data_IF_579842634118
#
_entry.id   IF_579842634118
#
_cell.length_a   1.000
_cell.length_b   1.000
_cell.length_c   1.000
_cell.angle_alpha   90.00
_cell.angle_beta   90.00
_cell.angle_gamma   90.00
#
_symmetry.space_group_name_H-M   'P 1'
#
loop_
_entity.id
_entity.type
_entity.pdbx_description
1 polymer ?
#
# COMPACT_ATOMS: atom_id res chain seq x y z
N UNK A 1 -12.34 -10.85 -4.64
CA UNK A 1 -12.76 -11.59 -3.43
C UNK A 1 -13.16 -10.92 -2.02
N UNK A 2 -12.73 -9.80 -1.93
CA UNK A 2 -13.16 -8.96 -0.55
C UNK A 2 -14.34 -7.90 -0.83
N UNK A 3 -14.59 -7.49 -2.15
CA UNK A 3 -15.69 -6.50 -2.29
C UNK A 3 -16.67 -7.54 -2.58
N UNK A 4 -17.01 -8.84 -3.26
CA UNK A 4 -17.75 -9.71 -3.52
C UNK A 4 -18.28 -9.78 -2.54
N UNK A 5 -18.04 -9.54 -0.60
CA UNK A 5 -18.73 -9.83 0.36
C UNK A 5 -19.01 -8.56 1.33
N UNK A 6 -19.53 -7.31 0.34
CA UNK A 6 -19.85 -6.30 0.50
C UNK A 6 -18.30 -5.43 1.39
N UNK A 7 -17.22 -5.80 1.67
CA UNK A 7 -15.94 -5.87 2.65
C UNK A 7 -14.92 -4.91 1.85
N UNK A 8 -14.00 -4.17 2.11
CA UNK A 8 -12.76 -3.26 1.81
C UNK A 8 -13.53 -2.05 1.20
N UNK A 9 -12.90 -1.45 -0.14
CA UNK A 9 -13.70 -0.36 -0.57
C UNK A 9 -14.95 -0.47 -0.90
N UNK A 10 -15.91 -1.29 -1.16
CA UNK A 10 -16.93 -1.74 -0.86
C UNK A 10 -17.71 -1.13 -0.06
N UNK A 11 -17.40 -0.99 1.12
CA UNK A 11 -18.06 -1.38 2.83
C UNK A 11 -18.44 0.30 3.09
N UNK A 12 -17.58 1.71 2.54
CA UNK A 12 -17.57 2.55 2.63
C UNK A 12 -19.34 3.45 2.04
N UNK A 13 -19.76 2.96 0.96
CA UNK A 13 -20.69 3.01 0.56
C UNK A 13 -21.83 2.69 0.95
N UNK A 14 -22.38 1.65 1.90
CA UNK A 14 -23.26 1.15 2.92
C UNK A 14 -22.39 1.99 4.11
N UNK A 15 -23.27 3.87 4.07
CA UNK A 15 -22.71 4.29 5.34
C UNK A 15 -23.22 3.86 6.82
N UNK A 16 -24.32 3.68 7.20
CA UNK A 16 -25.01 2.83 8.08
C UNK A 16 -23.70 1.70 9.06
N UNK A 17 -23.76 1.13 8.01
CA UNK A 17 -23.03 -0.63 8.16
C UNK A 17 -21.13 0.27 8.31
N UNK A 18 -21.22 0.39 7.78
CA UNK A 18 -19.96 1.58 7.86
C UNK A 18 -19.51 2.17 9.18
N UNK A 19 -20.71 3.41 9.71
CA UNK A 19 -20.61 3.66 11.11
C UNK A 19 -20.46 2.54 12.12
N UNK A 20 -21.16 1.54 11.65
CA UNK A 20 -21.01 0.68 12.75
C UNK A 20 -20.28 -0.33 13.02
N UNK A 21 -19.05 -0.39 12.23
CA UNK A 21 -18.07 -1.10 11.94
C UNK A 21 -17.36 -0.50 12.70
N UNK A 22 -16.87 0.56 11.96
CA UNK A 22 -15.63 1.75 12.62
C UNK A 22 -16.31 2.16 13.78
N UNK A 23 -17.13 2.29 14.72
CA UNK A 23 -17.64 2.40 16.33
C UNK A 23 -17.42 1.05 16.54
N UNK A 24 -17.69 0.10 16.30
CA UNK A 24 -17.44 -0.77 16.95
C UNK A 24 -15.60 -1.10 17.29
N UNK A 25 -14.74 -0.72 16.33
CA UNK A 25 -13.81 -1.06 16.09
C UNK A 25 -13.06 -0.31 17.37
N UNK A 26 -13.80 1.53 17.78
CA UNK A 26 -12.85 2.45 18.45
C UNK A 26 -13.11 1.58 19.95
N UNK A 27 -14.61 1.04 19.72
CA UNK A 27 -14.91 0.96 21.10
C UNK A 27 -14.08 -0.13 21.67
N UNK A 28 -14.54 -0.91 20.82
CA UNK A 28 -12.92 -2.32 21.49
C UNK A 28 -11.36 -1.94 21.69
N UNK A 29 -11.15 -0.94 20.87
CA UNK A 29 -9.67 -0.57 21.07
C UNK A 29 -9.15 -0.09 21.84
N UNK A 30 -10.39 0.48 22.63
CA UNK A 30 -9.74 1.56 23.96
C UNK A 30 -8.98 2.07 24.01
N UNK A 31 -7.44 2.08 24.17
CA UNK A 31 -6.48 3.37 24.77
C UNK A 31 -5.73 3.26 23.11
N UNK A 32 -6.10 2.22 22.40
CA UNK A 32 -5.27 1.76 21.05
C UNK A 32 -5.66 2.75 20.05
N UNK A 33 -4.85 3.64 19.43
CA UNK A 33 -5.73 4.40 18.39
C UNK A 33 -5.92 3.85 17.04
N UNK A 34 -7.17 3.85 16.67
CA UNK A 34 -7.43 3.20 15.12
C UNK A 34 -7.57 4.70 14.24
N UNK A 35 -7.31 4.03 13.38
CA UNK A 35 -6.65 4.35 11.67
C UNK A 35 -7.71 3.63 10.79
N UNK A 36 -8.47 4.60 9.91
CA UNK A 36 -8.99 4.27 8.72
C UNK A 36 -8.25 4.50 7.54
N UNK A 37 -8.32 3.54 6.91
CA UNK A 37 -7.52 3.53 5.07
C UNK A 37 -8.41 3.17 4.20
N UNK A 38 -8.84 4.37 3.33
CA UNK A 38 -9.87 3.98 1.93
C UNK A 38 -9.53 4.32 0.80
N UNK A 39 -10.53 4.34 -0.12
CA UNK A 39 -10.54 4.81 -1.70
C UNK A 39 -11.51 5.79 -1.89
N UNK A 40 -10.68 6.54 -3.14
CA UNK A 40 -11.88 7.44 -3.38
C UNK A 40 -13.42 6.98 -3.54
N UNK A 41 -13.40 5.67 -4.07
CA UNK A 41 -15.09 5.06 -4.55
C UNK A 41 -14.66 3.75 -4.65
N UNK A 42 -15.79 3.21 -4.92
CA UNK A 42 -15.69 2.05 -5.75
C UNK A 42 -15.78 2.17 -7.09
N UNK A 43 -15.96 2.85 -8.11
CA UNK A 43 -15.91 3.55 -9.09
C UNK A 43 -16.30 5.03 -9.58
N UNK A 44 -15.97 5.50 -10.56
CA UNK A 44 -16.36 7.00 -10.82
C UNK A 44 -17.89 7.37 -10.40
N UNK A 45 -18.65 6.71 -10.11
CA UNK A 45 -20.05 6.95 -10.34
C UNK A 45 -20.22 6.48 -8.73
N UNK A 46 -19.57 6.13 -8.24
CA UNK A 46 -19.65 6.07 -6.65
C UNK A 46 -18.46 6.23 -5.87
N UNK A 47 -18.59 7.58 -5.81
CA UNK A 47 -17.65 7.96 -5.05
C UNK A 47 -18.36 8.41 -3.59
N UNK A 48 -17.04 7.56 -2.52
CA UNK A 48 -17.62 7.59 -0.82
C UNK A 48 -16.36 8.43 -0.21
N UNK A 49 -15.44 8.83 -0.36
CA UNK A 49 -14.67 9.25 0.16
C UNK A 49 -14.79 10.51 1.26
N UNK A 50 -15.41 11.65 0.93
CA UNK A 50 -15.99 12.62 1.73
C UNK A 50 -16.60 11.62 2.84
N UNK A 51 -18.21 10.95 2.83
CA UNK A 51 -18.67 10.77 4.03
C UNK A 51 -18.24 9.84 4.53
N UNK A 52 -17.12 8.90 3.90
CA UNK A 52 -15.98 8.11 5.03
C UNK A 52 -15.43 8.47 5.37
N UNK A 53 -15.22 9.31 5.34
CA UNK A 53 -14.16 10.50 6.25
C UNK A 53 -14.73 11.03 7.27
N UNK A 54 -15.93 11.88 6.99
CA UNK A 54 -16.57 12.33 8.02
C UNK A 54 -17.15 11.59 8.88
N UNK A 55 -17.73 10.16 8.05
CA UNK A 55 -17.98 9.01 9.20
C UNK A 55 -17.07 8.54 10.37
N UNK A 56 -15.87 8.56 9.72
CA UNK A 56 -14.68 8.16 10.02
C UNK A 56 -14.07 9.18 11.79
N UNK A 57 -14.04 10.05 11.33
CA UNK A 57 -14.21 11.24 12.25
C UNK A 57 -15.27 10.95 13.42
N UNK A 58 -16.24 11.64 13.23
CA UNK A 58 -17.50 11.16 14.06
C UNK A 58 -17.43 10.12 15.03
N UNK A 59 -16.73 8.91 14.11
CA UNK A 59 -16.62 7.66 15.12
C UNK A 59 -15.81 7.91 16.08
N UNK A 60 -14.65 8.73 16.22
CA UNK A 60 -13.38 8.93 16.83
C UNK A 60 -12.50 8.38 16.61
N UNK A 61 -11.65 8.09 15.53
CA UNK A 61 -10.75 7.60 15.13
C UNK A 61 -9.59 8.31 15.08
N UNK A 62 -8.45 8.35 15.21
CA UNK A 62 -7.12 8.96 15.49
C UNK A 62 -6.33 9.44 14.13
N UNK A 63 -7.06 9.06 12.91
CA UNK A 63 -6.56 9.67 11.55
C UNK A 63 -7.36 8.82 10.37
N UNK A 64 -7.21 9.08 9.22
CA UNK A 64 -7.87 8.67 8.25
C UNK A 64 -6.84 9.08 7.29
N UNK A 65 -6.78 7.96 6.13
CA UNK A 65 -5.29 7.93 4.85
C UNK A 65 -6.54 7.79 4.13
N UNK A 66 -6.76 8.14 2.60
CA UNK A 66 -6.66 8.39 1.28
C UNK A 66 -5.76 7.90 0.32
N UNK A 67 -6.55 7.05 -0.26
CA UNK A 67 -5.77 6.38 -1.62
C UNK A 67 -6.39 7.15 -3.02
N UNK A 68 -5.75 8.16 -3.63
CA UNK A 68 -6.39 8.95 -5.06
C UNK A 68 -6.84 8.01 -5.77
N UNK A 69 -7.42 6.98 -6.07
CA UNK A 69 -8.15 5.97 -6.57
C UNK A 69 -9.26 5.13 -6.44
N UNK A 70 -9.86 4.63 -7.41
CA UNK A 70 -11.20 4.09 -7.12
C UNK A 70 -10.92 2.28 -6.92
N UNK A 71 -11.66 1.97 -6.20
CA UNK A 71 -11.77 0.48 -6.35
C UNK A 71 -11.26 -0.17 -7.63
N UNK A 72 -12.03 0.28 -8.63
CA UNK A 72 -12.42 -0.44 -10.13
C UNK A 72 -11.07 0.22 -11.03
N UNK A 73 -9.79 1.35 -10.41
CA UNK A 73 -8.87 1.78 -11.05
C UNK A 73 -8.00 0.71 -10.44
N UNK A 74 -7.45 0.25 -9.16
CA UNK A 74 -6.82 -0.79 -9.18
C UNK A 74 -5.57 0.12 -9.11
N UNK A 75 -4.45 -0.23 -9.78
CA UNK A 75 -3.32 0.44 -9.96
C UNK A 75 -3.21 1.53 -11.31
N UNK A 76 -3.98 1.58 -12.20
CA UNK A 76 -3.97 1.97 -13.23
C UNK A 76 -4.27 3.30 -13.66
N UNK A 77 -4.02 4.34 -14.47
CA UNK A 77 -3.69 5.82 -14.78
C UNK A 77 -2.72 6.17 -13.36
N UNK A 78 -3.48 7.48 -12.90
CA UNK A 78 -2.77 8.50 -11.82
C UNK A 78 -3.22 8.37 -10.98
N UNK A 79 -3.05 8.64 -9.53
CA UNK A 79 -3.89 8.86 -8.55
C UNK A 79 -4.42 10.83 -8.41
N UNK A 80 -5.78 10.80 -8.36
CA UNK A 80 -6.06 12.04 -8.41
C UNK A 80 -6.02 12.20 -6.76
N UNK A 81 -4.90 13.31 -6.82
CA UNK A 81 -4.53 13.83 -5.52
C UNK A 81 -5.58 14.95 -5.04
N UNK A 82 -6.51 15.56 -5.92
CA UNK A 82 -7.53 16.69 -5.53
C UNK A 82 -8.19 16.28 -4.66
N UNK A 83 -8.48 14.68 -4.87
CA UNK A 83 -9.26 14.23 -3.51
C UNK A 83 -8.83 13.76 -2.37
N UNK A 84 -7.77 14.08 -2.46
CA UNK A 84 -6.84 14.54 -1.28
C UNK A 84 -6.93 15.68 -0.26
N UNK A 85 -6.95 16.50 -1.34
CA UNK A 85 -7.22 18.11 -0.87
C UNK A 85 -8.51 18.20 -0.40
N UNK A 86 -9.77 17.74 -1.21
CA UNK A 86 -11.09 18.17 -0.80
C UNK A 86 -11.63 17.00 0.50
N UNK A 87 -11.06 16.36 0.45
CA UNK A 87 -10.76 15.23 1.99
C UNK A 87 -10.34 16.04 3.37
N UNK A 88 -9.32 16.49 3.07
CA UNK A 88 -8.44 17.52 3.84
C UNK A 88 -9.46 18.57 4.44
N UNK A 89 -10.26 19.53 3.39
CA UNK A 89 -10.82 20.36 3.89
C UNK A 89 -12.29 19.83 4.24
N UNK A 90 -12.42 18.52 4.16
CA UNK A 90 -14.02 17.92 4.62
C UNK A 90 -13.57 17.29 6.43
N UNK A 91 -12.47 17.01 6.26
CA UNK A 91 -11.84 16.10 7.76
C UNK A 91 -10.88 17.52 8.45
N UNK A 92 -11.89 17.87 9.34
CA UNK A 92 -10.76 18.85 10.00
C UNK A 92 -10.69 18.92 11.56
N UNK A 93 -10.68 17.97 12.44
CA UNK A 93 -10.29 17.95 13.86
C UNK A 93 -9.22 16.41 13.58
N UNK A 94 -9.02 15.75 13.13
CA UNK A 94 -7.82 14.50 13.04
C UNK A 94 -7.16 14.68 11.22
N UNK A 95 -6.03 14.29 12.08
CA UNK A 95 -4.98 13.69 10.68
C UNK A 95 -5.51 13.19 9.41
N UNK A 96 -5.31 13.71 8.14
CA UNK A 96 -5.33 12.92 6.97
C UNK A 96 -4.66 13.09 6.15
N UNK A 97 -4.26 11.65 5.77
CA UNK A 97 -3.26 11.06 5.43
C UNK A 97 -3.30 10.67 3.63
N UNK A 98 -2.37 11.34 3.43
CA UNK A 98 -2.12 11.29 1.73
C UNK A 98 -1.18 10.00 1.31
N UNK A 99 -1.92 8.81 0.03
CA UNK A 99 -1.68 8.23 -0.61
C UNK A 99 -1.81 8.06 -1.76
N UNK A 100 -0.84 7.18 -3.06
CA UNK A 100 -0.81 6.96 -4.40
C UNK A 100 -0.18 7.84 -5.09
N UNK A 101 0.91 7.08 -6.07
CA UNK A 101 1.96 7.41 -6.61
C UNK A 101 3.11 8.38 -5.82
N UNK A 102 3.58 8.05 -4.92
CA UNK A 102 4.46 8.62 -4.20
C UNK A 102 5.64 7.07 -4.07
N UNK A 103 7.00 7.75 -5.43
CA UNK A 103 7.91 7.25 -5.80
C UNK A 103 8.80 7.41 -5.08
N UNK A 104 9.63 8.83 -5.36
CA UNK A 104 10.62 9.52 -4.49
C UNK A 104 10.08 10.37 -3.05
N UNK A 105 11.10 10.80 -2.45
CA UNK A 105 10.85 11.52 -1.16
C UNK A 105 9.91 12.83 -1.82
N UNK A 106 10.55 13.30 -2.71
CA UNK A 106 9.93 14.87 -3.16
C UNK A 106 8.74 14.44 -3.42
N UNK A 107 7.79 13.52 -3.70
CA UNK A 107 6.56 13.14 -4.02
C UNK A 107 5.91 13.22 -3.03
N UNK A 108 6.54 13.07 -1.93
CA UNK A 108 5.75 13.04 -0.44
C UNK A 108 5.58 14.28 -0.41
N UNK A 109 6.33 15.51 -0.32
CA UNK A 109 6.83 16.97 -0.13
C UNK A 109 5.46 17.44 -0.94
N UNK A 110 5.71 17.29 -2.61
CA UNK A 110 4.92 17.43 -3.37
C UNK A 110 3.23 17.36 -2.85
N UNK A 111 3.33 16.24 -2.61
CA UNK A 111 1.37 16.01 -2.41
C UNK A 111 0.97 16.74 -1.13
N UNK A 112 2.17 16.89 0.08
CA UNK A 112 1.51 17.59 1.23
C UNK A 112 1.38 18.85 0.90
N UNK A 113 2.25 19.78 0.03
CA UNK A 113 2.00 21.09 -0.86
C UNK A 113 0.87 21.17 -0.93
N UNK A 114 0.62 20.39 -2.33
CA UNK A 114 -0.71 20.63 -3.05
C UNK A 114 -1.73 20.20 -2.60
N UNK A 115 -2.14 19.39 -1.86
CA UNK A 115 -3.25 19.15 -0.91
C UNK A 115 -3.41 19.47 0.63
N UNK A 116 -2.72 20.29 1.53
CA UNK A 116 -2.63 20.00 2.55
C UNK A 116 -2.42 19.27 3.49
N UNK A 117 -2.56 18.05 3.15
CA UNK A 117 -2.42 16.61 4.16
C UNK A 117 -1.36 16.49 5.17
N UNK A 118 -2.20 16.06 6.27
CA UNK A 118 -0.73 16.19 7.21
C UNK A 118 -0.21 14.87 7.33
N UNK A 119 0.25 14.47 6.36
CA UNK A 119 1.32 13.32 5.99
C UNK A 119 1.11 12.37 5.11
N UNK A 120 1.90 11.44 5.00
CA UNK A 120 1.67 10.57 3.53
C UNK A 120 1.72 9.33 3.62
N UNK A 121 1.26 8.18 2.92
CA UNK A 121 1.13 6.62 3.37
C UNK A 121 1.73 6.07 2.27
N UNK A 122 3.00 5.23 1.98
CA UNK A 122 3.83 4.91 1.32
C UNK A 122 2.79 3.83 1.17
N UNK A 123 2.96 3.00 -0.06
CA UNK A 123 2.38 1.79 -0.77
C UNK A 123 3.26 1.05 -1.40
N UNK A 124 3.25 0.72 -2.89
CA UNK A 124 4.63 0.43 -4.10
C UNK A 124 5.51 1.04 -4.10
N UNK A 125 5.56 2.17 -3.96
CA UNK A 125 7.32 2.67 -3.61
C UNK A 125 7.97 2.52 -2.78
N UNK A 126 8.04 1.79 -1.58
CA UNK A 126 8.64 0.98 -0.99
C UNK A 126 8.83 0.00 -1.53
N UNK A 127 8.37 -1.06 -2.34
CA UNK A 127 8.51 -2.53 -2.47
C UNK A 127 10.33 -2.84 -2.84
N UNK A 128 11.13 -3.11 -2.04
CA UNK A 128 12.35 -3.17 -2.50
C UNK A 128 13.29 -1.73 -2.13
N UNK A 129 12.60 -1.13 -1.02
CA UNK A 129 13.26 -0.15 -1.44
C UNK A 129 13.22 0.76 0.08
N UNK A 130 13.73 -0.24 1.42
CA UNK A 130 13.40 0.30 2.31
C UNK A 130 13.94 1.47 3.16
N UNK A 131 15.11 2.14 2.40
CA UNK A 131 15.66 3.25 2.31
C UNK A 131 14.90 4.55 2.06
N UNK A 132 14.17 3.76 1.31
CA UNK A 132 12.66 5.15 1.21
C UNK A 132 12.57 6.19 2.27
N UNK A 133 12.42 5.12 3.56
CA UNK A 133 11.28 5.92 4.58
C UNK A 133 12.85 6.68 5.35
N UNK A 134 14.27 6.45 5.12
CA UNK A 134 15.24 7.22 5.49
C UNK A 134 15.51 9.06 5.22
N UNK A 135 14.84 8.46 3.66
CA UNK A 135 14.88 9.76 2.70
C UNK A 135 13.84 10.43 2.78
N UNK A 136 12.51 9.99 3.04
CA UNK A 136 11.46 11.28 3.75
C UNK A 136 11.59 11.54 4.94
N UNK A 137 12.54 10.55 5.85
CA UNK A 137 12.75 11.48 7.07
C UNK A 137 13.99 12.41 6.93
N UNK A 138 14.75 12.47 5.91
CA UNK A 138 15.60 13.89 6.06
C UNK A 138 14.86 15.10 5.47
N UNK A 139 13.45 14.50 4.45
CA UNK A 139 13.43 15.20 3.50
C UNK A 139 12.02 16.12 4.47
N UNK A 140 11.28 15.41 5.13
CA UNK A 140 10.54 16.25 6.37
C UNK A 140 11.24 16.94 7.29
N UNK A 141 12.65 16.80 7.51
CA UNK A 141 13.07 17.32 8.50
C UNK A 141 14.19 18.66 7.81
N UNK A 142 13.76 18.89 6.56
CA UNK A 142 14.15 20.05 5.44
C UNK A 142 16.34 19.59 5.31
N UNK A 143 15.99 18.12 5.47
CA UNK A 143 17.69 18.02 5.47
C UNK A 143 18.02 17.44 4.21
N UNK A 144 19.54 17.43 3.52
CA UNK A 144 19.57 16.85 2.15
C UNK A 144 19.20 14.94 2.12
N UNK A 145 18.32 15.16 0.82
CA UNK A 145 17.98 13.90 0.81
C UNK A 145 18.65 12.55 0.48
N UNK A 146 19.72 11.70 1.50
CA UNK A 146 20.46 10.81 0.41
C UNK A 146 20.18 9.97 -0.57
N UNK A 147 21.33 10.20 -1.61
CA UNK A 147 21.09 9.05 -2.83
C UNK A 147 20.70 8.34 -2.56
N UNK A 148 19.54 7.57 -3.59
CA UNK A 148 19.85 5.72 -3.75
C UNK A 148 21.06 5.03 -3.36
N UNK A 149 20.71 3.90 -3.04
CA UNK A 149 22.25 3.30 -2.45
C UNK A 149 22.61 2.80 -3.54
N UNK A 150 24.01 2.20 -3.94
CA UNK A 150 23.99 1.51 -4.85
C UNK A 150 24.08 -0.13 -4.93
N UNK A 151 24.02 -0.99 -6.39
CA UNK A 151 24.00 -2.30 -5.43
C UNK A 151 24.51 -3.32 -5.13
N UNK A 152 25.94 -2.57 -4.29
CA UNK A 152 26.71 -3.26 -3.61
C UNK A 152 26.18 -2.84 -2.01
N UNK A 153 25.14 -1.82 -1.74
CA UNK A 153 24.98 -1.29 -0.85
C UNK A 153 23.76 -1.83 -0.47
N UNK A 154 22.82 -2.32 -1.71
CA UNK A 154 21.68 -2.97 -1.72
C UNK A 154 21.54 -4.65 -1.35
N UNK A 155 22.80 -5.42 -1.21
CA UNK A 155 23.12 -6.60 -0.85
C UNK A 155 22.82 -6.57 0.59
N UNK A 156 23.82 -6.32 1.24
CA UNK A 156 23.43 -6.53 2.89
C UNK A 156 21.94 -6.17 3.51
N UNK A 157 21.04 -5.53 2.69
CA UNK A 157 19.60 -5.30 2.93
C UNK A 157 18.86 -6.48 2.87
N UNK A 158 19.06 -7.00 0.99
CA UNK A 158 18.55 -7.93 0.86
C UNK A 158 18.85 -9.55 1.84
N UNK A 159 20.26 -9.39 2.30
CA UNK A 159 20.76 -10.56 2.83
C UNK A 159 20.14 -10.53 4.41
N UNK A 160 19.97 -9.25 5.20
CA UNK A 160 18.99 -9.20 6.00
C UNK A 160 17.70 -9.82 5.96
N UNK A 161 17.10 -9.17 5.36
CA UNK A 161 15.50 -9.26 5.12
C UNK A 161 15.04 -10.78 4.74
N UNK A 162 16.09 -11.67 4.06
CA UNK A 162 16.01 -12.87 3.97
C UNK A 162 16.10 -13.27 4.89
N UNK A 163 17.10 -12.93 5.45
CA UNK A 163 17.70 -13.63 7.01
C UNK A 163 16.40 -13.98 8.08
N UNK A 164 15.45 -12.46 8.00
CA UNK A 164 13.89 -12.66 9.10
C UNK A 164 13.27 -13.67 8.58
N UNK A 165 12.86 -13.22 6.87
CA UNK A 165 11.65 -14.17 6.78
C UNK A 165 12.10 -16.11 7.13
N UNK A 166 13.49 -15.90 7.23
CA UNK A 166 13.99 -17.55 7.32
C UNK A 166 13.42 -17.72 9.01
N UNK A 167 14.01 -16.55 9.88
CA UNK A 167 14.16 -16.98 10.89
C UNK A 167 12.11 -16.62 11.84
N UNK A 168 11.31 -16.57 11.25
CA UNK A 168 9.99 -16.52 11.03
C UNK A 168 9.74 -17.07 10.39
N UNK A 169 9.72 -17.84 8.83
CA UNK A 169 8.95 -18.29 8.61
C UNK A 169 9.66 -20.39 8.64
N UNK A 170 11.02 -20.00 8.63
CA UNK A 170 11.75 -21.37 8.42
C UNK A 170 12.28 -21.19 7.28
N UNK A 171 13.43 -22.16 6.65
CA UNK A 171 14.28 -22.17 5.88
C UNK A 171 13.71 -22.01 4.68
N UNK A 172 12.78 -23.66 4.22
CA UNK A 172 12.16 -23.47 3.56
C UNK A 172 11.30 -22.37 2.61
N UNK A 173 10.27 -22.40 3.86
CA UNK A 173 9.37 -21.11 3.28
C UNK A 173 9.78 -19.46 3.50
N UNK A 174 10.79 -19.50 4.26
CA UNK A 174 11.00 -17.89 4.63
C UNK A 174 12.03 -17.45 2.97
N UNK A 175 12.68 -18.51 2.37
CA UNK A 175 13.63 -18.13 1.30
C UNK A 175 12.48 -18.14 -0.15
N UNK A 176 11.86 -18.79 0.00
CA UNK A 176 10.60 -18.86 -1.29
C UNK A 176 9.82 -17.70 -1.17
N UNK A 177 9.20 -16.78 0.10
CA UNK A 177 8.21 -16.15 0.25
C UNK A 177 9.64 -14.76 -0.25
N UNK A 178 11.07 -14.93 -0.15
CA UNK A 178 11.71 -13.61 -0.39
C UNK A 178 12.03 -13.81 -2.07
N UNK A 179 11.75 -14.88 -2.56
CA UNK A 179 11.67 -14.42 -4.07
C UNK A 179 10.76 -13.54 -4.50
N UNK A 180 9.93 -13.09 -4.54
CA UNK A 180 9.23 -12.21 -4.94
C UNK A 180 10.24 -10.72 -4.72
N UNK A 181 10.87 -10.76 -3.89
CA UNK A 181 11.53 -9.32 -3.55
C UNK A 181 12.52 -9.24 -4.29
N UNK A 182 13.56 -10.51 -4.73
CA UNK A 182 14.49 -10.36 -5.33
C UNK A 182 14.31 -9.28 -6.50
N UNK A 183 13.48 -9.59 -7.35
CA UNK A 183 13.00 -8.94 -8.43
C UNK A 183 12.71 -7.28 -7.66
N UNK A 184 11.84 -6.56 -7.02
CA UNK A 184 11.85 -5.23 -6.34
C UNK A 184 13.05 -4.86 -5.61
N UNK A 185 14.04 -5.12 -4.96
CA UNK A 185 15.22 -4.92 -4.91
C UNK A 185 16.12 -4.28 -6.02
N UNK A 186 16.00 -5.12 -6.72
CA UNK A 186 17.64 -5.19 -8.10
C UNK A 186 16.55 -4.47 -8.97
N UNK A 187 15.37 -3.77 -9.08
CA UNK A 187 14.24 -2.85 -10.54
C UNK A 187 14.98 -1.79 -9.96
N UNK A 188 15.42 -1.44 -11.86
CA UNK A 188 15.99 -0.05 -12.39
C UNK A 188 17.46 -0.07 -12.09
N UNK A 189 18.25 -1.49 -11.29
CA UNK A 189 19.76 -1.38 -11.61
C UNK A 189 20.16 -2.52 -12.76
N UNK A 190 21.14 -2.25 -13.24
CA UNK A 190 22.05 -2.75 -14.34
C UNK A 190 22.21 -4.02 -13.90
N UNK A 191 21.50 -4.89 -13.16
CA UNK A 191 21.93 -6.01 -12.89
C UNK A 191 20.81 -7.11 -14.04
N UNK A 192 21.86 -7.83 -14.63
CA UNK A 192 21.29 -8.63 -15.71
C UNK A 192 20.25 -9.79 -15.82
N UNK A 193 19.67 -9.93 -17.11
CA UNK A 193 18.11 -10.87 -16.90
C UNK A 193 18.71 -12.14 -16.53
N UNK A 194 19.93 -13.05 -16.68
CA UNK A 194 20.07 -14.45 -15.92
C UNK A 194 20.56 -14.13 -14.51
N UNK A 195 20.95 -13.26 -13.81
CA UNK A 195 20.94 -13.69 -12.56
C UNK A 195 20.08 -13.16 -11.68
N UNK A 196 19.04 -12.16 -12.41
CA UNK A 196 17.42 -12.11 -12.25
C UNK A 196 16.47 -13.10 -12.05
N UNK A 197 16.70 -14.25 -12.78
CA UNK A 197 16.07 -15.11 -13.48
C UNK A 197 16.65 -16.55 -12.44
N UNK A 198 18.03 -16.40 -11.56
CA UNK A 198 18.29 -17.03 -10.50
C UNK A 198 18.08 -16.86 -9.64
N UNK A 199 18.19 -15.45 -9.14
CA UNK A 199 17.48 -15.08 -7.71
C UNK A 199 16.16 -15.35 -7.69
N UNK A 200 15.36 -15.40 -8.84
CA UNK A 200 13.85 -15.66 -8.66
C UNK A 200 13.42 -17.09 -7.91
N UNK A 201 14.43 -18.31 -8.03
CA UNK A 201 14.45 -19.91 -8.09
C UNK A 201 15.32 -20.09 -6.55
N UNK A 202 16.22 -19.34 -6.05
CA UNK A 202 16.82 -19.49 -4.91
C UNK A 202 15.97 -20.04 -3.77
N UNK A 203 16.72 -21.53 -3.78
CA UNK A 203 16.42 -22.43 -2.41
C UNK A 203 17.08 -22.14 -1.35
N UNK A 204 17.81 -21.50 -0.87
CA UNK A 204 18.59 -21.57 0.29
C UNK A 204 19.45 -20.20 0.47
N UNK A 205 19.44 -19.62 1.93
CA UNK A 205 20.11 -18.47 2.11
C UNK A 205 21.23 -18.03 1.46
N UNK A 206 21.79 -19.26 1.60
CA UNK A 206 23.61 -19.32 1.24
C UNK A 206 23.67 -19.36 -0.39
N UNK A 207 22.75 -20.03 -0.83
CA UNK A 207 22.44 -19.45 -2.29
C UNK A 207 22.52 -18.13 -3.03
N UNK A 208 21.64 -17.13 -2.07
CA UNK A 208 21.27 -16.06 -2.26
C UNK A 208 22.11 -15.25 -2.37
N UNK A 209 23.32 -15.55 -1.02
CA UNK A 209 24.73 -14.69 -0.90
C UNK A 209 25.66 -15.08 -1.98
N UNK A 210 25.67 -16.29 -2.80
CA UNK A 210 26.53 -16.56 -3.22
C UNK A 210 26.57 -15.87 -5.00
N UNK A 211 24.91 -15.76 -5.28
CA UNK A 211 24.61 -15.53 -6.04
C UNK A 211 24.69 -13.50 -5.98
N UNK A 212 24.19 -12.97 -5.30
CA UNK A 212 24.95 -11.48 -4.64
C UNK A 212 25.81 -10.80 -4.54
N UNK A 213 26.80 -12.37 -4.04
CA UNK A 213 28.43 -11.71 -4.02
C UNK A 213 28.87 -11.78 -5.89
N UNK A 214 28.09 -11.67 -6.84
CA UNK A 214 28.76 -11.89 -8.29
C UNK A 214 28.04 -10.32 -8.56
N UNK A 215 27.60 -9.50 -7.94
CA UNK A 215 27.09 -8.25 -8.46
C UNK A 215 28.52 -7.27 -8.45
N UNK A 216 28.06 -6.27 -9.59
CA UNK A 216 29.35 -5.09 -9.52
C UNK A 216 28.34 -4.31 -8.93
N UNK A 217 29.37 -3.53 -8.10
CA UNK A 217 28.90 -1.89 -7.93
C UNK A 217 28.27 -0.73 -9.01
N UNK A 218 26.95 -0.73 -8.99
CA UNK A 218 26.60 0.30 -10.11
C UNK A 218 25.56 1.61 -8.91
N UNK A 219 25.41 2.34 -9.48
CA UNK A 219 24.41 3.61 -8.93
C UNK A 219 22.84 3.11 -9.75
N UNK A 220 21.77 3.33 -9.21
CA UNK A 220 20.44 3.02 -9.47
C UNK A 220 20.72 4.88 -10.51
N UNK A 221 20.03 4.28 -11.80
CA UNK A 221 19.91 5.21 -13.24
C UNK A 221 18.95 6.22 -12.93
N UNK A 222 19.28 7.36 -13.24
CA UNK A 222 18.26 8.98 -12.47
C UNK A 222 16.50 8.35 -13.00
N UNK A 223 16.99 7.34 -14.86
CA UNK A 223 16.14 7.45 -15.30
C UNK A 223 14.71 6.38 -14.45
N UNK A 224 15.64 5.40 -14.04
CA UNK A 224 14.95 4.57 -13.62
C UNK A 224 14.32 4.37 -11.65
N UNK A 225 14.37 5.54 -11.66
CA UNK A 225 14.72 5.81 -10.06
C UNK A 225 12.33 5.71 -10.19
N UNK A 226 12.04 6.40 -10.83
CA UNK A 226 10.75 6.14 -10.92
C UNK A 226 10.14 5.34 -11.74
N UNK A 227 10.58 3.83 -11.61
CA UNK A 227 9.97 2.69 -12.49
C UNK A 227 8.60 2.26 -11.72
N UNK A 228 7.78 2.31 -12.05
CA UNK A 228 6.25 1.43 -11.34
C UNK A 228 6.59 0.25 -10.85
N UNK A 229 6.28 0.03 -9.34
CA UNK A 229 6.90 -1.34 -8.57
C UNK A 229 5.62 -2.30 -7.77
N UNK A 230 5.62 -3.64 -8.29
CA UNK A 230 4.27 -4.08 -7.52
C UNK A 230 3.43 -4.56 -8.89
N UNK A 231 2.05 -5.00 -8.77
CA UNK A 231 1.34 -4.70 -9.49
C UNK A 231 0.19 -3.70 -10.65
N UNK A 232 -0.04 -3.70 -11.50
CA UNK A 232 0.23 -2.89 -12.53
C UNK A 232 -1.38 -3.24 -13.24
N UNK A 233 -1.83 -3.86 -12.68
CA UNK A 233 -3.16 -4.72 -13.60
C UNK A 233 -3.99 -3.50 -13.52
N UNK A 234 -4.38 -3.05 -15.14
CA UNK A 234 -5.84 -1.95 -15.55
C UNK A 234 -6.65 -2.48 -14.94
N UNK A 235 -7.83 -1.30 -15.16
CA UNK A 235 -9.31 -1.12 -14.71
C UNK A 235 -10.10 -2.48 -14.74
N UNK A 236 -10.69 -2.72 -13.68
CA UNK A 236 -11.44 -4.11 -13.33
C UNK A 236 -13.33 -3.62 -12.86
N UNK A 237 -13.98 -4.30 -13.28
CA UNK A 237 -15.24 -4.10 -12.38
C UNK A 237 -15.16 -4.94 -11.04
N UNK A 238 -15.62 -3.95 -10.25
CA UNK A 238 -15.96 -4.70 -9.38
C UNK A 238 -17.41 -5.39 -8.73
N UNK A 239 -16.55 -6.81 -8.37
CA UNK A 239 -17.65 -8.20 -7.69
C UNK A 239 -18.24 -7.04 -6.68
N UNK A 240 -19.24 -6.73 -6.70
CA UNK A 240 -20.52 -6.79 -5.44
C UNK A 240 -21.27 -7.39 -5.04
N UNK A 241 -22.08 -7.87 -3.46
CA UNK A 241 -23.22 -8.35 -3.50
C UNK A 241 -24.26 -8.07 -4.02
N UNK A 242 -25.04 -8.74 -4.60
CA UNK A 242 -26.15 -8.63 -5.48
C UNK A 242 -27.32 -7.40 -4.49
N UNK A 243 -27.63 -6.22 -5.63
CA UNK A 243 -28.07 -4.62 -4.69
C UNK A 243 -27.26 -4.59 -3.57
N UNK A 244 -26.24 -4.19 -4.10
CA UNK A 244 -25.58 -3.83 -2.78
C UNK A 244 -25.86 -2.19 -2.88
N UNK A 245 -25.91 -1.49 -4.06
CA UNK A 245 -25.97 -0.53 -4.90
C UNK A 245 -27.13 0.16 -4.72
N UNK A 246 -28.18 -0.45 -4.33
CA UNK A 246 -29.26 -0.23 -4.32
C UNK A 246 -30.00 1.14 -2.97
N UNK A 247 -29.53 0.75 -1.96
CA UNK A 247 -29.09 1.64 -0.77
C UNK A 247 -28.44 1.71 0.11
N UNK A 248 -27.74 2.77 -0.33
CA UNK A 248 -26.33 3.28 0.72
C UNK A 248 -26.50 3.63 2.04
N UNK A 249 -27.90 3.57 2.58
CA UNK A 249 -28.28 3.71 4.31
C UNK A 249 -28.72 2.61 4.75
N UNK A 250 -28.91 1.28 4.04
CA UNK A 250 -28.64 0.13 4.25
C UNK A 250 -27.95 -0.41 5.83
N UNK A 251 -28.01 -0.78 6.36
CA UNK A 251 -27.03 -1.82 7.49
C UNK A 251 -26.86 -3.33 7.73
N UNK A 252 -27.70 -3.84 6.34
CA UNK A 252 -27.42 -5.75 6.35
C UNK A 252 -25.98 -5.95 5.89
N UNK A 253 -25.45 -6.85 6.48
CA UNK A 253 -24.58 -7.35 6.17
C UNK A 253 -24.24 -7.93 5.24
N UNK A 254 -23.81 -8.21 3.71
CA UNK A 254 -23.68 -9.46 2.79
C UNK A 254 -23.69 -10.87 3.79
N UNK A 255 -25.08 -11.56 3.23
CA UNK A 255 -24.85 -13.14 3.08
C UNK A 255 -23.98 -13.55 2.72
N UNK A 256 -22.97 -14.82 3.66
CA UNK A 256 -21.90 -15.18 2.98
C UNK A 256 -22.22 -16.46 2.74
N UNK A 257 -21.68 -16.58 0.91
CA UNK A 257 -22.21 -17.63 0.76
C UNK A 257 -21.57 -18.79 1.21
N UNK A 258 -22.21 -19.79 1.38
CA UNK A 258 -22.02 -20.98 2.46
C UNK A 258 -21.10 -22.44 1.94
N UNK A 259 -20.26 -21.39 1.16
CA UNK A 259 -19.30 -22.57 0.22
C UNK A 259 -18.09 -21.98 0.38
N UNK A 260 -17.44 -21.20 1.46
CA UNK A 260 -16.18 -20.75 1.96
C UNK A 260 -15.39 -21.27 3.30
N UNK A 261 -16.21 -22.18 3.81
CA UNK A 261 -15.76 -23.01 5.14
C UNK A 261 -15.29 -24.06 5.05
N UNK A 262 -14.43 -24.47 3.84
CA UNK A 262 -13.63 -25.56 3.32
C UNK A 262 -12.13 -25.40 2.53
N UNK A 263 -11.48 -24.25 2.95
CA UNK A 263 -10.69 -24.32 2.22
C UNK A 263 -9.55 -23.12 2.69
N UNK A 264 -9.31 -23.63 4.22
CA UNK A 264 -8.50 -23.43 5.27
C UNK A 264 -7.57 -24.29 5.41
N UNK A 265 -6.28 -23.95 4.62
CA UNK A 265 -5.10 -25.35 4.84
C UNK A 265 -3.90 -24.87 4.32
#
# INVERSE_FOLDING_TARGET
KVTRHGGGGALPFKRNLYRQVVTAAVQAAGSVPVTVKFRVGIDDEHLTYLDAGRIAEDCGVAAVALHGRTVSQLYSGVADWSTIARLKEAVTSIPVLGNGDIWEAEDALKMMAETGCDGVVIGRGCLGRPWLFGQLAAAFAGEPIPAPPTTTEVVPIMIEHAGLLVDWFGDHKGIREFRKHTAWYLKGYPVGGELRGLLGRIESLEQLRELLATIDDAPLPDENRRVARGHTRGPQVVALPDGWLDDPYDSAVAEADGDSAASGG
#
